data_IF_331717839645
#
_entry.id   IF_331717839645
#
_cell.length_a   1.000
_cell.length_b   1.000
_cell.length_c   1.000
_cell.angle_alpha   90.00
_cell.angle_beta   90.00
_cell.angle_gamma   90.00
#
_symmetry.space_group_name_H-M   'P 1'
#
loop_
_entity.id
_entity.type
_entity.pdbx_description
1 polymer ?
#
# COMPACT_ATOMS: atom_id res chain seq x y z
N UNK A 1 9.61 -10.18 -3.60
CA UNK A 1 9.83 -9.19 -4.45
C UNK A 1 8.67 -8.24 -4.25
N UNK A 2 9.30 -6.99 -4.23
CA UNK A 2 7.59 -5.56 -4.23
C UNK A 2 7.82 -4.82 -5.39
N UNK A 3 6.98 -5.03 -6.38
CA UNK A 3 6.93 -4.43 -7.66
C UNK A 3 8.17 -4.72 -8.43
N UNK A 4 8.63 -5.38 -8.61
CA UNK A 4 9.74 -5.71 -9.48
C UNK A 4 11.23 -5.56 -9.01
N UNK A 5 11.49 -4.84 -7.91
CA UNK A 5 12.56 -4.81 -7.63
C UNK A 5 12.95 -5.69 -6.20
N UNK A 6 14.42 -6.33 -6.17
CA UNK A 6 14.73 -7.23 -4.82
C UNK A 6 15.40 -6.12 -4.19
N UNK A 7 14.97 -5.96 -2.65
CA UNK A 7 16.19 -5.33 -1.77
C UNK A 7 17.31 -5.01 -1.59
N UNK A 8 18.09 -6.68 -1.96
CA UNK A 8 19.16 -7.16 -2.15
C UNK A 8 19.50 -6.21 -3.52
N UNK A 9 19.28 -6.09 -4.12
CA UNK A 9 20.17 -5.29 -5.55
C UNK A 9 20.21 -4.07 -5.24
N UNK A 10 20.12 -3.43 -4.59
CA UNK A 10 19.92 -1.79 -4.22
C UNK A 10 21.32 -1.53 -4.28
N UNK A 11 22.38 -2.00 -3.55
CA UNK A 11 23.86 -1.77 -3.69
C UNK A 11 24.51 -2.20 -4.69
N UNK A 12 24.07 -2.33 -5.97
CA UNK A 12 24.24 -2.22 -7.48
C UNK A 12 23.33 -1.51 -8.19
N UNK A 13 22.66 -0.73 -7.84
CA UNK A 13 21.48 0.23 -8.67
C UNK A 13 22.36 1.80 -8.67
N UNK A 14 22.25 2.14 -9.84
CA UNK A 14 23.03 3.15 -10.63
C UNK A 14 21.68 4.79 -9.96
N UNK A 15 22.14 5.85 -9.29
CA UNK A 15 21.79 6.69 -8.56
C UNK A 15 20.32 7.18 -9.35
N UNK A 16 20.09 6.59 -10.46
CA UNK A 16 19.02 6.80 -11.01
C UNK A 16 17.86 5.63 -10.95
N UNK A 17 18.28 4.67 -11.00
CA UNK A 17 17.82 3.56 -10.42
C UNK A 17 16.92 3.65 -8.95
N UNK A 18 17.82 4.22 -7.90
CA UNK A 18 17.71 4.61 -6.61
C UNK A 18 17.10 5.34 -6.59
N UNK A 19 16.67 6.81 -7.16
CA UNK A 19 15.69 7.56 -7.54
C UNK A 19 14.08 6.67 -7.72
N UNK A 20 14.11 6.22 -8.79
CA UNK A 20 12.90 6.09 -9.15
C UNK A 20 12.18 4.71 -8.18
N UNK A 21 13.03 3.98 -7.41
CA UNK A 21 12.37 2.92 -6.81
C UNK A 21 12.42 3.77 -5.26
N UNK A 22 13.21 4.77 -4.90
CA UNK A 22 12.22 5.53 -3.42
C UNK A 22 11.25 6.15 -3.85
N UNK A 23 11.06 6.23 -5.12
CA UNK A 23 9.76 7.63 -5.29
C UNK A 23 8.44 6.75 -5.65
N UNK A 24 8.62 5.33 -6.09
CA UNK A 24 8.00 4.22 -6.13
C UNK A 24 7.35 3.54 -4.76
N UNK A 25 8.41 3.17 -4.01
CA UNK A 25 8.34 2.82 -2.83
C UNK A 25 7.01 4.09 -1.39
N UNK A 26 7.84 5.11 -1.94
CA UNK A 26 6.88 6.64 -1.05
C UNK A 26 5.41 6.30 -1.97
N UNK A 27 4.84 6.54 -2.95
CA UNK A 27 4.13 5.71 -3.87
C UNK A 27 3.29 5.00 -3.28
N UNK A 28 3.66 3.85 -3.06
CA UNK A 28 2.82 2.58 -1.97
C UNK A 28 2.77 2.71 -1.09
N UNK A 29 3.54 3.55 -0.13
CA UNK A 29 3.22 3.74 1.08
C UNK A 29 2.14 4.96 1.61
N UNK A 30 2.17 5.57 0.47
CA UNK A 30 1.17 6.62 0.37
C UNK A 30 -0.44 6.22 0.39
N UNK A 31 -0.71 4.92 -0.79
CA UNK A 31 -1.39 4.50 -0.50
C UNK A 31 -1.62 3.31 0.29
N UNK A 32 -0.85 2.95 1.16
CA UNK A 32 -1.16 2.20 2.25
C UNK A 32 -1.72 2.57 3.51
N UNK A 33 -1.08 3.85 3.60
CA UNK A 33 -1.66 4.97 4.61
C UNK A 33 -3.47 5.44 4.39
N UNK A 34 -3.02 5.41 3.22
CA UNK A 34 -4.69 5.89 2.75
C UNK A 34 -5.83 4.66 2.76
N UNK A 35 -5.53 3.66 2.50
CA UNK A 35 -5.99 2.58 2.38
C UNK A 35 -6.54 2.58 4.57
N UNK A 36 -5.77 2.16 5.29
CA UNK A 36 -5.39 2.07 6.23
C UNK A 36 -6.51 3.33 7.07
N UNK A 37 -6.15 4.43 6.41
CA UNK A 37 -7.01 5.90 7.36
C UNK A 37 -9.05 5.45 6.82
N UNK A 38 -8.66 4.46 5.46
CA UNK A 38 -10.05 5.00 5.15
C UNK A 38 -10.60 3.55 5.63
N UNK A 39 -9.86 2.53 6.13
CA UNK A 39 -10.42 1.24 7.16
C UNK A 39 -10.99 1.59 8.53
N UNK A 40 -9.84 2.66 8.85
CA UNK A 40 -9.89 3.08 10.69
C UNK A 40 -11.32 4.20 10.06
N UNK A 41 -11.13 4.86 9.10
CA UNK A 41 -12.84 6.01 9.09
C UNK A 41 -13.60 4.68 9.02
N UNK A 42 -13.98 3.79 8.18
CA UNK A 42 -15.13 2.66 7.70
C UNK A 42 -15.47 2.17 9.39
N UNK A 43 -14.14 1.34 10.16
CA UNK A 43 -14.39 1.07 11.22
C UNK A 43 -14.95 1.61 12.62
N UNK A 44 -14.36 3.17 12.33
CA UNK A 44 -15.29 4.32 13.44
C UNK A 44 -16.99 4.38 13.06
N UNK A 45 -16.55 4.59 11.60
CA UNK A 45 -18.04 4.80 11.28
C UNK A 45 -19.63 3.91 11.41
N UNK A 46 -18.72 2.73 11.29
CA UNK A 46 -19.46 1.12 11.52
C UNK A 46 -20.75 0.95 10.63
N UNK A 47 -21.94 0.16 11.03
CA UNK A 47 -22.74 0.37 10.43
C UNK A 47 -23.12 -0.61 9.28
N UNK A 48 -24.31 -0.25 7.63
CA UNK A 48 -23.97 -1.43 6.89
C UNK A 48 -22.83 -1.20 6.41
N UNK A 49 -22.10 0.23 5.99
CA UNK A 49 -21.18 0.24 4.88
C UNK A 49 -19.67 0.16 5.42
N UNK A 50 -19.66 -0.31 7.13
CA UNK A 50 -18.18 -1.29 7.23
C UNK A 50 -18.87 -2.57 6.92
N UNK A 51 -19.59 -3.08 6.94
CA UNK A 51 -19.89 -4.58 7.07
C UNK A 51 -19.84 -5.12 5.44
N UNK A 52 -20.59 -3.89 4.42
CA UNK A 52 -20.07 -4.24 3.29
C UNK A 52 -18.64 -4.18 2.69
N UNK A 53 -17.73 -3.40 3.54
CA UNK A 53 -16.65 -3.19 3.27
C UNK A 53 -16.19 -4.69 3.49
N UNK A 54 -16.03 -5.11 4.74
CA UNK A 54 -15.60 -6.27 5.39
C UNK A 54 -15.82 -7.10 4.38
N UNK A 55 -17.15 -7.71 3.76
CA UNK A 55 -17.71 -8.36 3.04
C UNK A 55 -16.86 -8.13 1.57
N UNK A 56 -16.41 -7.44 1.10
CA UNK A 56 -16.19 -6.78 -0.17
C UNK A 56 -14.73 -7.82 0.02
N UNK A 57 -13.88 -7.26 0.69
CA UNK A 57 -12.20 -7.73 1.52
C UNK A 57 -12.01 -9.22 1.62
N UNK A 58 -13.71 -9.65 2.25
CA UNK A 58 -13.25 -11.61 2.26
C UNK A 58 -13.99 -12.39 1.66
N UNK A 59 -14.34 -11.99 0.39
CA UNK A 59 -15.39 -12.37 -0.73
C UNK A 59 -14.30 -13.67 -1.32
N UNK A 60 -14.04 -14.55 -1.23
CA UNK A 60 -13.71 -16.19 -1.62
C UNK A 60 -14.32 -15.93 -3.10
#
# INVERSE_FOLDING_TARGET
MRHGHQRADLGSYTRRQLTLYYERALAVDRRERAARTVDMNLAFAGGQKATDHVNTLTKR
#
